data_IF_740697044829
#
_entry.id   IF_740697044829
#
_cell.length_a   1.000
_cell.length_b   1.000
_cell.length_c   1.000
_cell.angle_alpha   90.00
_cell.angle_beta   90.00
_cell.angle_gamma   90.00
#
_symmetry.space_group_name_H-M   'P 1'
#
loop_
_entity.id
_entity.type
_entity.pdbx_description
1 polymer ?
#
# COMPACT_ATOMS: atom_id res chain seq x y z
N UNK A 1 19.99 21.73 6.39
CA UNK A 1 18.76 22.19 5.88
C UNK A 1 17.63 20.93 6.69
N UNK A 2 16.54 21.52 6.63
CA UNK A 2 15.73 20.12 7.99
C UNK A 2 14.86 19.09 6.75
N UNK A 3 14.99 17.78 7.79
CA UNK A 3 14.96 16.57 7.15
C UNK A 3 13.56 16.47 6.47
N UNK A 4 13.15 16.33 5.39
CA UNK A 4 12.19 16.10 4.86
C UNK A 4 11.26 14.52 5.16
N UNK A 5 9.66 15.08 5.26
CA UNK A 5 8.73 13.99 5.87
C UNK A 5 8.81 12.70 5.43
N UNK A 6 9.73 12.91 3.91
CA UNK A 6 9.57 11.45 3.59
C UNK A 6 10.94 10.84 3.83
N UNK A 7 11.93 11.69 4.15
CA UNK A 7 12.97 11.08 4.63
C UNK A 7 13.38 10.79 6.08
N UNK A 8 12.20 11.38 6.84
CA UNK A 8 12.15 10.82 8.39
C UNK A 8 11.19 9.52 8.47
N UNK A 9 10.29 9.61 7.39
CA UNK A 9 9.73 7.61 7.20
C UNK A 9 10.62 6.86 6.68
N UNK A 10 11.50 7.25 5.70
CA UNK A 10 12.68 6.25 5.37
C UNK A 10 13.34 5.85 6.34
N UNK A 11 13.78 7.08 7.19
CA UNK A 11 14.86 6.60 8.23
C UNK A 11 14.42 6.00 10.02
N UNK A 12 12.70 5.99 9.69
CA UNK A 12 12.07 5.50 10.72
C UNK A 12 11.68 3.95 10.61
N UNK A 13 11.72 3.29 9.31
CA UNK A 13 11.32 2.41 8.59
C UNK A 13 12.81 1.33 8.39
N UNK A 14 13.74 2.25 8.20
CA UNK A 14 15.08 1.73 8.15
C UNK A 14 15.63 1.68 9.71
N UNK A 15 14.83 2.31 10.53
CA UNK A 15 15.48 1.56 12.08
C UNK A 15 15.07 0.46 12.48
N UNK A 16 13.90 0.08 11.80
CA UNK A 16 13.66 -1.48 12.17
C UNK A 16 14.78 -2.20 11.81
N UNK A 17 15.54 -2.48 10.87
CA UNK A 17 16.91 -3.13 10.52
C UNK A 17 17.84 -2.27 11.27
N UNK A 18 18.06 -0.88 11.62
CA UNK A 18 19.33 -0.51 11.89
C UNK A 18 19.65 -0.65 13.30
N UNK A 19 18.21 -0.66 14.17
CA UNK A 19 18.36 -0.32 15.60
C UNK A 19 18.11 1.05 15.81
N UNK A 20 18.65 2.16 14.82
CA UNK A 20 19.01 3.48 15.19
C UNK A 20 17.92 4.00 16.27
N UNK A 21 18.07 4.36 17.35
CA UNK A 21 17.08 5.73 17.63
C UNK A 21 17.07 6.63 17.64
N UNK A 22 17.27 7.20 16.79
CA UNK A 22 17.13 9.01 16.59
C UNK A 22 16.14 9.02 15.67
N UNK A 23 15.25 8.09 14.90
CA UNK A 23 13.81 8.33 14.13
C UNK A 23 12.84 8.29 14.66
N UNK A 24 13.02 7.54 15.85
CA UNK A 24 11.62 7.39 17.27
C UNK A 24 11.58 9.08 17.80
N UNK A 25 12.61 10.07 17.45
CA UNK A 25 12.41 11.63 17.79
C UNK A 25 11.01 12.01 16.52
N UNK A 26 11.15 11.44 15.56
CA UNK A 26 10.03 12.08 14.63
C UNK A 26 8.68 11.81 15.29
N UNK A 27 8.55 11.09 15.74
CA UNK A 27 7.19 10.89 16.17
C UNK A 27 6.38 11.14 17.33
N UNK A 28 5.17 11.90 17.40
CA UNK A 28 4.93 12.62 18.36
C UNK A 28 4.61 11.25 19.85
N UNK A 29 5.22 11.56 20.74
CA UNK A 29 4.86 10.61 21.89
C UNK A 29 3.53 10.79 22.47
N UNK A 30 3.08 11.71 22.31
CA UNK A 30 1.47 11.57 23.10
C UNK A 30 0.39 11.59 22.01
N UNK A 31 0.38 11.66 21.13
CA UNK A 31 -0.50 11.63 20.01
C UNK A 31 -0.37 10.53 18.75
N UNK A 32 0.70 10.08 18.63
CA UNK A 32 0.64 8.36 18.07
C UNK A 32 -0.19 7.46 18.10
N UNK A 33 -1.21 7.36 16.86
CA UNK A 33 -1.59 6.08 16.87
C UNK A 33 -1.19 5.26 15.65
N UNK A 34 -1.50 4.22 16.04
CA UNK A 34 -1.26 2.73 15.38
C UNK A 34 -2.33 2.44 14.95
N UNK A 35 -2.33 1.84 13.49
CA UNK A 35 -3.52 1.17 12.35
C UNK A 35 -3.56 -0.08 12.20
N UNK A 36 -2.12 -0.58 12.31
CA UNK A 36 -1.49 -1.56 12.18
C UNK A 36 -2.21 -2.63 13.53
N UNK A 37 -3.18 -3.52 13.11
CA UNK A 37 -3.89 -3.75 13.98
C UNK A 37 -3.61 -5.08 14.77
N UNK A 38 -2.32 -5.71 14.43
CA UNK A 38 -1.09 -6.72 15.05
C UNK A 38 -0.05 -6.10 16.26
N UNK A 39 -0.44 -5.18 16.08
CA UNK A 39 0.93 -3.93 16.87
C UNK A 39 -0.12 -2.96 17.77
N UNK A 40 0.52 -3.31 19.08
CA UNK A 40 -0.25 -2.37 19.84
C UNK A 40 0.13 -1.21 19.56
N UNK A 41 -1.04 -0.14 20.68
CA UNK A 41 -1.10 1.22 19.99
C UNK A 41 -0.14 1.97 20.63
N UNK A 42 0.45 3.16 20.09
CA UNK A 42 1.31 4.27 20.68
C UNK A 42 2.93 3.87 20.57
N UNK A 43 4.00 5.02 20.84
CA UNK A 43 5.43 4.45 20.91
C UNK A 43 5.62 3.17 21.42
N UNK A 44 5.02 2.82 22.79
CA UNK A 44 5.05 1.54 23.30
C UNK A 44 4.66 0.31 22.90
N UNK A 45 4.09 0.16 21.85
CA UNK A 45 3.89 -0.73 20.95
C UNK A 45 4.57 -1.12 19.83
N UNK A 46 5.38 0.26 19.26
CA UNK A 46 6.14 -0.03 18.13
C UNK A 46 7.62 -0.18 18.65
N UNK A 47 7.65 0.35 20.48
CA UNK A 47 8.93 0.28 21.01
C UNK A 47 9.04 -1.25 21.40
N UNK A 48 7.68 -2.31 21.61
CA UNK A 48 7.74 -3.06 21.92
C UNK A 48 8.03 -4.47 20.46
N UNK A 49 7.80 -4.12 19.53
CA UNK A 49 8.08 -4.73 18.59
C UNK A 49 8.83 -4.40 18.13
N UNK A 50 9.97 -3.91 17.88
CA UNK A 50 11.46 -3.58 17.55
C UNK A 50 12.63 -4.12 18.73
N UNK A 51 12.12 -4.38 20.13
CA UNK A 51 12.70 -5.61 21.01
C UNK A 51 12.05 -6.68 21.01
N UNK A 52 11.61 -7.12 20.15
CA UNK A 52 11.04 -9.28 19.58
C UNK A 52 11.85 -9.43 18.99
N UNK A 53 12.41 -8.18 17.86
CA UNK A 53 12.83 -9.09 17.06
C UNK A 53 14.20 -9.22 17.10
N UNK A 54 15.14 -10.45 16.76
CA UNK A 54 16.09 -10.97 17.14
C UNK A 54 17.54 -10.22 16.57
N UNK A 55 18.57 -9.86 17.36
CA UNK A 55 19.14 -8.91 16.90
C UNK A 55 19.96 -9.44 15.29
N UNK A 56 20.05 -8.20 14.46
CA UNK A 56 19.90 -8.07 13.35
C UNK A 56 19.28 -9.21 12.39
N UNK A 57 17.94 -9.18 12.26
CA UNK A 57 17.24 -10.29 11.82
C UNK A 57 16.57 -9.84 10.79
N UNK A 58 15.94 -8.37 11.16
CA UNK A 58 15.37 -7.59 9.99
C UNK A 58 15.85 -6.85 8.62
N UNK A 59 15.58 -7.29 7.93
CA UNK A 59 15.77 -5.80 7.00
C UNK A 59 14.67 -5.47 6.00
N UNK A 60 15.41 -4.23 5.70
CA UNK A 60 14.26 -2.88 4.94
C UNK A 60 14.70 -2.69 4.13
N UNK A 61 14.30 -2.19 2.95
CA UNK A 61 14.20 -1.39 1.70
C UNK A 61 13.23 -0.92 1.52
N UNK A 62 13.32 0.54 1.33
CA UNK A 62 11.95 1.44 1.02
C UNK A 62 12.62 1.65 -0.24
N UNK A 63 11.38 0.72 -1.24
CA UNK A 63 11.46 0.96 -2.43
C UNK A 63 11.31 2.55 -3.53
N UNK A 64 9.86 3.33 -2.69
CA UNK A 64 9.83 4.00 -3.11
C UNK A 64 8.86 5.00 -2.19
N UNK A 65 8.81 6.36 -2.18
CA UNK A 65 8.38 7.46 -1.06
C UNK A 65 7.40 8.57 -1.62
N UNK A 66 6.79 8.38 -1.28
CA UNK A 66 5.38 9.80 -1.89
C UNK A 66 5.16 10.81 -0.90
N UNK A 67 4.88 11.72 -1.26
CA UNK A 67 4.14 12.63 -0.23
C UNK A 67 2.86 13.10 -0.48
N UNK A 68 1.72 13.23 0.19
CA UNK A 68 0.49 14.09 -0.62
C UNK A 68 -0.49 14.86 0.77
N UNK A 69 0.31 15.82 0.94
CA UNK A 69 -0.19 16.83 1.87
C UNK A 69 0.31 16.82 3.48
N UNK A 70 -0.23 16.59 4.20
CA UNK A 70 0.24 15.87 5.51
C UNK A 70 0.51 14.07 5.83
N UNK A 71 0.55 14.01 4.77
CA UNK A 71 0.59 12.16 4.69
C UNK A 71 1.85 11.87 3.90
N UNK A 72 2.34 10.83 3.86
CA UNK A 72 3.41 10.00 3.04
C UNK A 72 3.10 8.86 3.16
N UNK A 73 3.69 8.13 1.96
CA UNK A 73 3.22 6.54 1.70
C UNK A 73 4.08 5.82 0.83
N UNK A 74 4.75 4.98 1.22
CA UNK A 74 5.88 4.04 0.81
C UNK A 74 5.57 2.56 0.55
N UNK A 75 6.34 2.28 -0.94
CA UNK A 75 6.12 0.62 -0.79
C UNK A 75 7.95 0.26 -0.36
N UNK A 76 7.80 -0.57 0.44
CA UNK A 76 8.70 -1.53 1.33
C UNK A 76 9.23 -3.26 1.03
N UNK A 77 9.87 -3.08 0.76
CA UNK A 77 10.56 -4.84 0.95
C UNK A 77 11.12 -4.67 2.35
N UNK A 78 10.23 -5.56 2.71
CA UNK A 78 10.52 -5.97 4.39
C UNK A 78 10.96 -7.80 4.37
N UNK A 79 12.18 -7.94 5.52
CA UNK A 79 12.47 -9.10 5.92
C UNK A 79 12.31 -9.35 7.58
N UNK A 80 11.25 -9.46 8.35
CA UNK A 80 10.91 -9.66 9.10
C UNK A 80 10.13 -10.72 9.28
N UNK A 81 10.36 -11.40 10.40
CA UNK A 81 9.22 -12.43 10.85
C UNK A 81 8.94 -13.11 9.06
N UNK A 82 9.91 -13.50 8.44
CA UNK A 82 9.87 -13.36 7.14
C UNK A 82 9.36 -12.66 6.38
N UNK A 83 9.53 -13.02 4.44
CA UNK A 83 9.56 -11.73 3.34
C UNK A 83 8.69 -11.61 3.16
N UNK A 84 8.06 -10.28 3.63
CA UNK A 84 6.79 -9.52 2.87
C UNK A 84 7.04 -8.32 2.31
N UNK A 85 6.16 -7.65 1.47
CA UNK A 85 6.12 -6.04 1.25
C UNK A 85 4.92 -5.52 1.65
N UNK A 86 5.14 -4.12 1.88
CA UNK A 86 4.64 -3.22 2.51
C UNK A 86 4.12 -2.09 2.08
N UNK A 87 3.16 -1.45 1.85
CA UNK A 87 2.62 -0.51 1.98
C UNK A 87 2.43 0.16 3.28
N UNK A 88 2.87 1.42 3.48
CA UNK A 88 3.04 2.48 4.58
C UNK A 88 2.52 3.48 4.34
N UNK A 89 1.41 4.10 5.30
CA UNK A 89 1.09 5.60 5.34
C UNK A 89 1.09 6.09 6.06
N UNK A 90 1.80 7.37 6.58
CA UNK A 90 2.30 7.82 8.03
C UNK A 90 1.41 9.33 7.83
N UNK A 91 0.49 9.78 8.97
CA UNK A 91 0.20 11.37 8.56
C UNK A 91 1.34 11.96 9.72
N UNK A 92 1.72 13.30 8.95
CA UNK A 92 1.96 14.33 9.94
C UNK A 92 1.05 15.48 11.12
N UNK A 93 1.80 15.68 11.73
CA UNK A 93 1.26 17.09 12.38
C UNK A 93 2.43 17.95 13.12
N UNK A 94 2.36 18.98 12.49
CA UNK A 94 3.75 20.29 13.10
C UNK A 94 4.84 19.56 12.84
N UNK A 95 5.16 18.80 12.06
CA UNK A 95 6.55 18.15 11.36
C UNK A 95 6.93 16.79 12.33
N UNK A 96 5.93 15.79 12.94
CA UNK A 96 5.70 15.05 13.75
C UNK A 96 5.09 14.01 13.11
N UNK A 97 5.03 12.71 13.44
CA UNK A 97 4.29 10.97 12.63
C UNK A 97 3.47 11.24 14.23
N UNK A 98 2.28 11.23 13.50
CA UNK A 98 0.93 10.94 14.84
C UNK A 98 0.15 9.75 14.18
N UNK A 99 -0.13 8.96 12.57
CA UNK A 99 -0.51 7.79 12.65
C UNK A 99 0.03 7.50 11.97
N UNK A 100 -0.14 5.72 11.69
CA UNK A 100 0.49 5.21 10.81
C UNK A 100 -0.70 4.05 10.59
N UNK A 101 -0.61 3.73 9.25
CA UNK A 101 -1.54 2.24 8.48
C UNK A 101 -0.19 1.68 7.88
N UNK A 102 -0.52 0.20 7.62
CA UNK A 102 0.21 -0.48 6.98
C UNK A 102 -0.95 -1.26 6.48
N UNK A 103 -0.22 -1.93 5.18
CA UNK A 103 -0.87 -3.32 4.67
C UNK A 103 0.31 -4.08 4.12
N UNK A 104 0.59 -5.27 4.21
CA UNK A 104 1.47 -6.06 4.23
C UNK A 104 1.02 -7.29 3.52
N UNK A 105 1.69 -8.02 2.94
CA UNK A 105 1.96 -9.04 2.52
C UNK A 105 2.76 -9.69 1.91
N UNK A 106 2.69 -11.89 2.20
CA UNK A 106 3.89 -12.28 1.68
C UNK A 106 4.23 -12.23 0.76
N UNK A 107 5.76 -12.09 0.23
CA UNK A 107 6.43 -11.91 -0.53
C UNK A 107 6.66 -13.55 -1.04
N UNK A 108 6.30 -13.29 -2.31
CA UNK A 108 6.65 -14.48 -3.13
C UNK A 108 8.08 -15.22 -3.97
N UNK A 109 8.60 -16.03 -3.52
CA UNK A 109 9.69 -16.36 -4.20
C UNK A 109 9.83 -16.62 -5.28
N UNK A 110 8.81 -16.21 -6.61
CA UNK A 110 8.96 -15.86 -7.96
C UNK A 110 8.20 -14.96 -8.43
N UNK A 111 8.80 -14.31 -9.47
CA UNK A 111 7.85 -13.02 -10.28
C UNK A 111 6.56 -13.62 -10.70
N UNK A 112 5.33 -12.86 -11.09
CA UNK A 112 4.68 -13.41 -11.31
C UNK A 112 4.54 -13.65 -13.07
N UNK A 113 3.33 -14.36 -13.68
CA UNK A 113 3.47 -14.60 -14.76
C UNK A 113 4.03 -13.94 -16.04
N UNK A 114 4.48 -12.67 -15.88
CA UNK A 114 5.23 -12.04 -17.03
C UNK A 114 6.25 -11.79 -16.60
N UNK A 115 7.44 -12.33 -15.55
CA UNK A 115 8.74 -12.45 -15.03
C UNK A 115 8.84 -11.00 -14.13
N UNK A 116 7.71 -9.93 -13.66
CA UNK A 116 7.56 -8.81 -12.97
C UNK A 116 7.51 -9.23 -11.40
N UNK A 117 7.90 -8.59 -10.40
CA UNK A 117 8.10 -8.99 -8.81
C UNK A 117 7.23 -7.89 -8.67
N UNK A 118 7.35 -7.88 -6.92
CA UNK A 118 6.02 -6.92 -6.37
C UNK A 118 6.75 -5.68 -6.07
N UNK A 119 8.01 -5.35 -6.44
CA UNK A 119 8.87 -4.08 -6.41
C UNK A 119 10.07 -3.62 -7.86
N UNK A 120 9.80 -4.28 -8.60
CA UNK A 120 10.52 -3.94 -9.57
C UNK A 120 9.60 -2.51 -10.69
N UNK A 121 10.04 -1.83 -11.79
CA UNK A 121 9.07 -1.09 -12.32
C UNK A 121 9.51 0.42 -11.64
N UNK A 122 8.73 1.32 -12.17
CA UNK A 122 9.55 2.78 -12.33
C UNK A 122 9.47 3.28 -10.75
N UNK A 123 9.85 4.00 -10.74
CA UNK A 123 9.97 4.42 -9.21
C UNK A 123 10.26 6.70 -9.37
N UNK A 124 10.36 6.82 -10.76
CA UNK A 124 10.81 8.30 -11.37
C UNK A 124 9.04 9.13 -11.32
N UNK A 125 9.25 9.89 -10.20
CA UNK A 125 8.20 10.91 -9.71
C UNK A 125 8.17 11.88 -11.31
N UNK A 126 6.85 11.78 -11.89
CA UNK A 126 6.90 13.14 -13.13
C UNK A 126 5.06 13.33 -12.85
N UNK A 127 4.60 14.18 -13.81
CA UNK A 127 3.99 14.55 -14.08
C UNK A 127 2.86 15.37 -12.69
N UNK A 128 3.64 15.88 -12.03
CA UNK A 128 3.36 16.83 -10.27
C UNK A 128 2.06 17.63 -10.53
N UNK A 129 2.00 18.21 -11.85
CA UNK A 129 0.83 19.48 -11.93
C UNK A 129 -0.67 18.65 -12.12
N UNK A 130 -0.73 17.18 -12.85
CA UNK A 130 -1.59 16.57 -12.99
C UNK A 130 -1.80 15.52 -11.77
N UNK A 131 -1.83 15.80 -10.41
CA UNK A 131 -1.59 14.90 -9.43
C UNK A 131 -3.03 14.24 -9.01
N UNK A 132 -3.76 15.91 -8.63
CA UNK A 132 -5.51 15.71 -8.31
C UNK A 132 -6.14 14.81 -9.64
N UNK A 133 -5.76 15.21 -10.75
CA UNK A 133 -6.67 14.39 -12.37
C UNK A 133 -6.21 13.04 -12.04
N UNK A 134 -4.62 12.51 -11.67
CA UNK A 134 -4.65 11.05 -11.62
C UNK A 134 -5.04 10.56 -10.46
N UNK A 135 -5.40 11.49 -9.08
CA UNK A 135 -5.95 10.42 -8.47
C UNK A 135 -7.37 10.11 -8.80
N UNK A 136 -8.49 11.45 -9.13
CA UNK A 136 -9.59 10.96 -9.92
C UNK A 136 -9.50 9.49 -10.46
N UNK A 137 -8.91 9.95 -11.36
CA UNK A 137 -8.60 8.56 -12.70
C UNK A 137 -8.64 7.49 -11.95
N UNK A 138 -7.31 6.72 -10.88
CA UNK A 138 -7.11 5.62 -10.36
C UNK A 138 -8.73 5.58 -9.19
N UNK A 139 -8.94 6.35 -8.49
CA UNK A 139 -10.03 5.97 -8.13
C UNK A 139 -11.21 6.13 -8.59
N UNK A 140 -11.83 6.64 -9.61
CA UNK A 140 -12.79 6.21 -10.65
C UNK A 140 -12.78 4.97 -11.33
N UNK A 141 -11.20 4.40 -11.28
CA UNK A 141 -11.57 3.17 -11.95
C UNK A 141 -11.48 2.05 -11.28
N UNK A 142 -10.65 2.13 -9.86
CA UNK A 142 -11.46 1.32 -8.62
C UNK A 142 -12.84 1.22 -8.16
N UNK A 143 -13.82 2.71 -8.21
CA UNK A 143 -14.89 2.64 -8.11
C UNK A 143 -15.72 1.80 -8.94
N UNK A 144 -15.28 2.39 -10.14
CA UNK A 144 -16.13 1.57 -11.40
C UNK A 144 -16.24 0.31 -12.03
N UNK A 145 -14.83 -0.39 -11.65
CA UNK A 145 -14.94 -1.49 -12.19
C UNK A 145 -14.52 -2.96 -10.80
N UNK A 146 -13.57 -2.20 -9.98
CA UNK A 146 -13.56 -3.24 -8.74
C UNK A 146 -14.64 -3.39 -7.91
N UNK A 147 -15.25 -2.23 -7.37
CA UNK A 147 -16.41 -1.63 -6.63
C UNK A 147 -17.95 -2.20 -7.37
N UNK A 148 -18.08 -1.42 -8.35
CA UNK A 148 -19.16 -1.64 -9.22
C UNK A 148 -19.13 -2.70 -10.28
N UNK A 149 -18.31 -3.41 -11.07
CA UNK A 149 -18.18 -4.17 -11.73
C UNK A 149 -18.44 -3.43 -13.17
N UNK A 150 -18.68 -2.45 -13.49
CA UNK A 150 -19.25 -1.59 -14.41
C UNK A 150 -17.86 -2.05 -15.96
N UNK A 151 -17.45 -2.96 -16.35
CA UNK A 151 -16.76 -3.55 -17.00
C UNK A 151 -17.02 -2.93 -19.13
N UNK A 152 -17.77 -2.07 -18.83
CA UNK A 152 -18.41 -1.11 -20.15
C UNK A 152 -17.23 0.35 -19.92
N UNK A 153 -16.95 0.59 -18.58
CA UNK A 153 -15.86 1.70 -18.99
C UNK A 153 -14.40 1.00 -18.54
N UNK A 154 -14.00 -0.14 -18.85
CA UNK A 154 -12.67 -0.41 -18.64
C UNK A 154 -11.72 0.30 -19.81
N UNK A 155 -12.28 -0.25 -20.80
CA UNK A 155 -11.21 0.36 -21.56
C UNK A 155 -11.07 1.92 -22.00
N UNK A 156 -12.01 2.62 -20.89
CA UNK A 156 -11.49 4.35 -21.04
C UNK A 156 -10.22 4.40 -20.11
N UNK A 157 -9.89 3.86 -19.31
CA UNK A 157 -9.10 3.58 -18.48
C UNK A 157 -7.52 3.40 -18.64
N UNK A 158 -7.41 2.71 -19.94
CA UNK A 158 -6.14 2.09 -20.38
C UNK A 158 -5.89 2.75 -21.89
N UNK A 159 -3.99 2.50 -21.77
CA UNK A 159 -3.73 2.62 -23.17
C UNK A 159 -4.10 1.36 -24.15
N UNK A 160 -5.54 0.81 -24.21
CA UNK A 160 -5.51 -0.57 -25.34
C UNK A 160 -5.57 -1.50 -24.36
N UNK A 161 -3.89 -2.66 -24.81
CA UNK A 161 -4.57 -3.77 -23.48
C UNK A 161 -2.72 -3.47 -23.14
N UNK A 162 -2.16 -2.01 -23.12
CA UNK A 162 -0.77 -2.17 -22.60
C UNK A 162 -0.44 -1.75 -21.36
N UNK A 163 -0.37 -2.90 -20.13
CA UNK A 163 -0.99 -2.63 -18.73
C UNK A 163 0.12 -3.57 -18.28
N UNK A 164 1.46 -2.95 -17.08
CA UNK A 164 2.34 -3.30 -16.50
C UNK A 164 1.48 -3.89 -15.12
N UNK A 165 1.76 -5.06 -15.08
CA UNK A 165 1.29 -6.26 -13.89
C UNK A 165 2.67 -6.15 -12.67
N UNK A 166 2.38 -5.88 -11.21
CA UNK A 166 3.43 -6.68 -10.53
C UNK A 166 2.34 -7.34 -9.27
N UNK A 167 1.13 -7.35 -9.53
CA UNK A 167 0.51 -8.75 -8.94
C UNK A 167 1.13 -10.14 -8.83
N UNK A 168 1.86 -10.87 -7.79
CA UNK A 168 2.26 -12.09 -7.88
C UNK A 168 1.40 -13.28 -8.76
N UNK A 169 0.00 -13.04 -9.13
CA UNK A 169 -1.00 -14.20 -9.48
C UNK A 169 -1.88 -13.38 -10.88
N UNK A 170 -1.41 -12.34 -11.45
CA UNK A 170 -1.68 -11.98 -12.77
C UNK A 170 -0.63 -11.46 -13.53
N UNK A 171 -0.92 -11.86 -14.54
CA UNK A 171 -0.06 -11.41 -15.64
C UNK A 171 -0.05 -10.34 -16.14
N UNK A 172 0.70 -9.51 -16.95
CA UNK A 172 0.58 -8.25 -17.52
C UNK A 172 -0.99 -8.08 -18.76
N UNK A 173 -1.09 -7.02 -19.18
CA UNK A 173 -2.37 -6.98 -20.03
C UNK A 173 -3.37 -7.01 -19.67
N UNK A 174 -4.39 -6.00 -19.98
CA UNK A 174 -5.57 -5.92 -19.56
C UNK A 174 -6.63 -7.19 -19.33
N UNK A 175 -5.95 -7.56 -20.62
CA UNK A 175 -6.63 -9.16 -20.78
C UNK A 175 -6.19 -10.35 -19.94
N UNK A 176 -4.96 -10.30 -19.39
CA UNK A 176 -4.65 -11.15 -18.52
C UNK A 176 -5.07 -10.84 -17.19
N UNK A 177 -5.63 -9.14 -16.71
CA UNK A 177 -6.35 -9.29 -15.41
C UNK A 177 -7.60 -10.03 -15.55
N UNK A 178 -8.57 -9.75 -16.66
CA UNK A 178 -9.68 -10.40 -17.40
C UNK A 178 -9.48 -12.07 -16.90
N UNK A 179 -8.92 -12.50 -18.03
CA UNK A 179 -8.47 -13.77 -18.11
C UNK A 179 -7.95 -14.20 -16.25
N UNK A 180 -7.75 -13.58 -15.49
CA UNK A 180 -7.77 -14.60 -14.57
C UNK A 180 -8.85 -13.80 -13.23
N UNK A 181 -9.64 -13.07 -13.70
CA UNK A 181 -10.67 -13.00 -12.73
C UNK A 181 -11.80 -13.94 -13.31
N UNK A 182 -12.11 -14.10 -14.73
CA UNK A 182 -12.90 -15.18 -15.29
C UNK A 182 -12.25 -16.46 -14.51
N UNK A 183 -11.19 -17.43 -14.41
CA UNK A 183 -10.31 -18.11 -13.71
C UNK A 183 -10.63 -18.72 -12.30
N UNK A 184 -11.23 -17.34 -11.46
CA UNK A 184 -11.20 -17.07 -10.07
C UNK A 184 -12.55 -17.40 -10.07
N UNK A 185 -13.42 -16.98 -10.47
CA UNK A 185 -15.14 -16.68 -11.04
C UNK A 185 -15.39 -18.51 -11.18
N UNK A 186 -14.86 -19.49 -12.19
CA UNK A 186 -15.04 -20.65 -12.40
C UNK A 186 -14.89 -21.32 -11.62
N UNK A 187 -13.84 -21.04 -10.23
CA UNK A 187 -13.63 -21.52 -8.95
C UNK A 187 -13.89 -21.00 -7.90
N UNK A 188 -15.08 -20.22 -8.52
CA UNK A 188 -16.57 -19.61 -7.01
C UNK A 188 -15.63 -18.97 -5.83
N UNK A 189 -14.29 -18.33 -6.82
CA UNK A 189 -13.52 -17.03 -5.92
C UNK A 189 -13.54 -15.81 -6.35
N UNK A 190 -14.36 -14.84 -5.47
CA UNK A 190 -14.61 -13.28 -6.30
C UNK A 190 -13.31 -12.60 -5.29
N UNK A 191 -12.96 -11.51 -6.17
CA UNK A 191 -12.25 -10.61 -5.41
C UNK A 191 -13.70 -9.21 -5.84
N UNK A 192 -14.35 -8.85 -4.53
CA UNK A 192 -14.89 -7.75 -4.50
C UNK A 192 -14.30 -6.70 -3.46
N UNK A 193 -14.58 -5.50 -3.69
CA UNK A 193 -14.29 -4.78 -3.78
C UNK A 193 -15.65 -3.89 -3.05
N UNK A 194 -15.87 -3.30 -1.52
CA UNK A 194 -16.80 -2.76 -0.96
C UNK A 194 -16.86 -1.12 -1.28
N UNK A 195 -15.69 -0.42 -0.55
CA UNK A 195 -15.45 0.57 -0.10
C UNK A 195 -14.23 1.36 -0.17
N UNK A 196 -13.96 2.01 -0.77
CA UNK A 196 -12.86 2.98 -0.80
C UNK A 196 -12.42 4.11 0.35
N UNK A 197 -11.53 3.70 0.96
CA UNK A 197 -11.21 4.70 1.78
C UNK A 197 -10.33 5.76 1.99
N UNK A 198 -9.32 5.99 1.21
CA UNK A 198 -8.29 6.60 0.52
C UNK A 198 -8.17 6.67 -0.33
N UNK A 199 -7.76 8.07 -0.93
CA UNK A 199 -7.28 8.04 -2.47
C UNK A 199 -5.97 9.18 -2.11
N UNK A 200 -4.35 8.34 -2.36
CA UNK A 200 -3.01 9.27 -1.99
C UNK A 200 -2.04 9.18 -3.17
N UNK A 201 -1.82 10.75 -3.59
CA UNK A 201 -1.01 10.64 -4.34
C UNK A 201 -0.04 11.68 -4.83
N UNK A 202 1.33 11.12 -5.85
CA UNK A 202 2.26 12.31 -5.95
C UNK A 202 2.68 12.24 -7.47
N UNK A 203 1.88 12.66 -8.42
CA UNK A 203 2.53 13.27 -9.97
C UNK A 203 1.99 11.63 -10.75
N UNK A 204 2.51 11.10 -10.89
CA UNK A 204 1.87 10.08 -11.53
C UNK A 204 1.45 9.20 -10.71
N UNK A 205 2.14 8.92 -9.96
CA UNK A 205 1.65 7.71 -8.28
C UNK A 205 0.19 7.69 -7.85
N UNK A 206 -0.34 7.08 -7.76
CA UNK A 206 -1.14 7.08 -6.77
C UNK A 206 -1.75 6.02 -6.56
N UNK A 207 -2.12 5.70 -4.93
CA UNK A 207 -2.47 5.13 -4.00
C UNK A 207 -3.71 4.91 -3.82
N UNK A 208 -4.91 3.87 -3.79
CA UNK A 208 -5.85 3.58 -3.12
C UNK A 208 -6.16 2.24 -2.42
N UNK A 209 -6.78 3.03 -1.13
CA UNK A 209 -6.65 1.86 0.04
C UNK A 209 -8.44 1.77 0.00
N UNK A 210 -8.26 0.22 -0.33
CA UNK A 210 -10.18 0.22 -0.20
C UNK A 210 -9.85 -1.13 0.84
N UNK A 211 -11.40 -1.34 1.22
CA UNK A 211 -12.06 -2.79 2.14
C UNK A 211 -12.46 -3.39 0.97
N UNK A 212 -12.59 -5.24 1.13
CA UNK A 212 -13.45 -5.71 0.49
C UNK A 212 -13.00 -7.61 0.47
N UNK A 213 -13.65 -7.77 -0.06
CA UNK A 213 -13.42 -9.17 0.02
C UNK A 213 -12.47 -10.17 -1.01
N UNK A 214 -11.88 -11.28 -0.39
CA UNK A 214 -11.03 -12.37 -1.63
C UNK A 214 -11.58 -13.71 -1.04
N UNK A 215 -12.78 -14.10 -2.28
CA UNK A 215 -13.12 -15.56 -1.34
C UNK A 215 -13.98 -15.07 0.04
N UNK A 216 -13.81 -16.44 0.80
CA UNK A 216 -14.83 -15.42 2.27
C UNK A 216 -14.47 -14.73 3.02
N UNK A 217 -12.85 -14.05 2.75
CA UNK A 217 -11.84 -13.72 3.73
C UNK A 217 -12.46 -11.89 3.74
N UNK A 218 -12.37 -11.38 4.75
CA UNK A 218 -12.26 -10.11 4.38
C UNK A 218 -10.67 -9.02 4.83
N UNK A 219 -10.79 -8.86 3.92
CA UNK A 219 -9.77 -8.26 3.27
C UNK A 219 -9.48 -6.61 3.12
N UNK A 220 -8.03 -6.06 3.38
CA UNK A 220 -7.72 -4.67 3.12
C UNK A 220 -6.75 -4.65 1.90
N UNK A 221 -6.58 -4.06 0.58
CA UNK A 221 -6.82 -3.49 -0.95
C UNK A 221 -5.77 -2.27 -0.77
N UNK A 222 -4.36 -2.27 -0.84
CA UNK A 222 -3.71 -1.51 -1.47
C UNK A 222 -3.26 -1.14 -2.65
N UNK A 223 -3.55 -0.35 -3.37
CA UNK A 223 -3.48 -0.41 -4.94
C UNK A 223 -2.87 0.63 -5.32
N UNK A 224 -1.06 0.41 -5.64
CA UNK A 224 -0.59 2.12 -6.45
C UNK A 224 -0.31 1.62 -7.88
N UNK A 225 -1.50 2.40 -8.10
CA UNK A 225 -1.10 2.91 -9.97
C UNK A 225 -0.09 3.78 -10.15
N UNK A 226 0.28 3.46 -11.91
CA UNK A 226 1.24 4.48 -12.37
C UNK A 226 0.28 5.12 -13.78
N UNK A 227 0.63 6.16 -13.48
CA UNK A 227 -0.17 6.81 -14.59
C UNK A 227 0.77 7.19 -15.80
N UNK A 228 0.49 7.39 -16.81
CA UNK A 228 1.00 7.43 -18.52
C UNK A 228 -0.23 8.29 -19.06
N UNK A 229 0.55 9.31 -19.66
CA UNK A 229 -0.37 9.84 -20.75
C UNK A 229 -2.02 10.27 -20.33
N UNK A 230 -2.31 10.16 -19.52
CA UNK A 230 -3.65 10.24 -18.83
C UNK A 230 -4.45 8.66 -18.64
N UNK A 231 -3.52 8.15 -18.77
CA UNK A 231 -4.03 6.45 -18.61
C UNK A 231 -3.06 5.52 -17.45
N UNK A 232 -4.18 4.51 -17.07
CA UNK A 232 -3.14 3.55 -15.68
C UNK A 232 -2.29 2.75 -16.68
N UNK A 233 -0.91 2.86 -16.49
CA UNK A 233 -0.38 1.72 -17.00
C UNK A 233 0.98 0.79 -16.42
N UNK A 234 0.95 0.90 -14.96
CA UNK A 234 1.59 0.19 -14.32
C UNK A 234 0.91 -0.06 -12.58
N UNK A 235 0.60 -0.92 -12.22
CA UNK A 235 0.48 -1.82 -11.14
C UNK A 235 0.85 -2.71 -10.07
N UNK A 236 0.73 -2.01 -8.76
CA UNK A 236 1.27 -2.92 -7.56
C UNK A 236 0.46 -2.94 -6.93
N UNK A 237 0.10 -4.11 -6.02
CA UNK A 237 -1.11 -4.32 -5.22
C UNK A 237 -0.17 -4.99 -3.65
N UNK A 238 -0.67 -4.99 -2.87
CA UNK A 238 -0.72 -5.83 -1.13
C UNK A 238 -2.14 -5.74 -0.68
N UNK A 239 -2.86 -7.35 -0.78
CA UNK A 239 -3.54 -7.86 -0.29
C UNK A 239 -3.39 -8.89 1.15
N UNK A 240 -4.23 -7.83 2.24
CA UNK A 240 -3.79 -8.43 3.17
C UNK A 240 -5.09 -8.49 4.21
N UNK A 241 -5.54 -9.74 4.59
CA UNK A 241 -6.23 -10.29 5.48
C UNK A 241 -6.84 -9.94 7.22
N UNK A 242 -7.94 -8.94 6.92
CA UNK A 242 -8.13 -7.82 8.41
C UNK A 242 -7.93 -9.23 9.33
N UNK A 243 -7.28 -8.84 10.96
CA UNK A 243 -7.52 -9.75 11.74
C UNK A 243 -9.01 -9.48 12.24
N UNK A 244 -9.09 -10.84 12.60
CA UNK A 244 -10.33 -10.80 13.88
C UNK A 244 -10.41 -10.20 15.04
N UNK A 245 -11.28 -9.51 15.64
CA UNK A 245 -11.68 -8.08 16.49
C UNK A 245 -10.87 -8.85 18.11
N UNK A 246 -10.76 -10.15 18.09
CA UNK A 246 -10.34 -10.87 19.41
C UNK A 246 -8.85 -10.98 19.04
N UNK A 247 -8.48 -10.85 18.52
CA UNK A 247 -7.12 -11.17 18.14
C UNK A 247 -5.82 -9.75 17.84
N UNK A 248 -6.78 -8.62 17.67
CA UNK A 248 -6.09 -7.32 17.66
C UNK A 248 -5.66 -6.89 18.70
N UNK A 249 -4.56 -5.86 18.48
CA UNK A 249 -3.65 -5.62 19.36
C UNK A 249 -3.89 -3.60 19.76
N UNK A 250 -4.95 -2.81 19.10
CA UNK A 250 -5.78 -1.82 19.24
C UNK A 250 -6.79 -2.02 18.43
N UNK A 251 -7.57 -1.31 19.01
CA UNK A 251 -8.99 -1.11 18.42
C UNK A 251 -9.21 0.53 17.69
N UNK A 252 -7.71 0.69 17.06
CA UNK A 252 -7.98 1.98 16.85
C UNK A 252 -8.33 1.73 14.64
N UNK A 253 -8.85 0.91 14.29
CA UNK A 253 -9.55 0.13 13.08
C UNK A 253 -8.47 0.41 11.63
N UNK A 254 -8.71 -0.51 11.01
CA UNK A 254 -7.68 -0.68 9.63
C UNK A 254 -8.11 0.53 8.51
N UNK A 255 -8.75 1.21 8.75
CA UNK A 255 -9.69 2.31 7.56
C UNK A 255 -9.88 3.59 8.28
N UNK A 256 -9.68 4.26 9.80
CA UNK A 256 -10.36 5.25 10.26
C UNK A 256 -8.82 6.65 9.77
N UNK A 257 -9.57 6.81 8.42
CA UNK A 257 -8.54 8.10 7.77
C UNK A 257 -9.04 9.00 8.72
N UNK A 258 -8.33 10.21 9.12
CA UNK A 258 -9.10 11.70 8.89
C UNK A 258 -9.35 12.29 7.89
N UNK A 259 -11.15 13.23 7.93
CA UNK A 259 -11.57 13.53 6.71
C UNK A 259 -10.36 14.80 6.44
#
# INVERSE_FOLDING_TARGET
>A
MEISNKEKVVALLKSIETGAQEPVGYINPNKYIQHNLGIADGLTGFGALLQSLPPNSAKVNTIRAFEDGDFVFTQTDYDFFGPKIGFDIFRFEDGLIVEHWDNLQEKPEQPNPSGHTMIDGATEITDLENTEKNKELAENFVHDILVNGDMSKLAGYFNGDNYIQHNPNIPDQLSGLGATLEALAKQGIFMKYDTVHKVLGQGNFVLVVSEGHFGEDHNSFYDLFRIENGKIAEHWDVIETIIPETERQNTNGKFNFPD
#
